data_IF_131634140743
#
_entry.id   IF_131634140743
#
_cell.length_a   1.000
_cell.length_b   1.000
_cell.length_c   1.000
_cell.angle_alpha   90.00
_cell.angle_beta   90.00
_cell.angle_gamma   90.00
#
_symmetry.space_group_name_H-M   'P 1'
#
loop_
_entity.id
_entity.type
_entity.pdbx_description
1 polymer ?
#
# COMPACT_ATOMS: atom_id res chain seq x y z
N UNK A 1 13.70 11.32 -0.18
CA UNK A 1 13.27 10.51 1.19
C UNK A 1 13.99 9.08 1.22
N UNK A 2 14.55 9.01 2.44
CA UNK A 2 14.39 7.52 3.01
C UNK A 2 13.59 6.61 3.80
N UNK A 3 13.15 5.75 3.71
CA UNK A 3 12.50 4.86 4.77
C UNK A 3 12.94 4.93 6.01
N UNK A 4 12.74 5.57 7.12
CA UNK A 4 13.34 5.30 8.63
C UNK A 4 12.67 4.02 10.12
N UNK A 5 11.27 4.04 9.05
CA UNK A 5 10.51 3.22 10.17
C UNK A 5 9.48 1.79 9.45
N UNK A 6 9.58 1.05 9.50
CA UNK A 6 8.71 0.08 9.14
C UNK A 6 7.79 -0.92 9.65
N UNK A 7 6.25 -0.64 9.82
CA UNK A 7 5.81 -1.47 10.49
C UNK A 7 5.17 -2.66 10.07
N UNK A 8 5.21 -3.94 10.51
CA UNK A 8 4.52 -5.19 10.00
C UNK A 8 3.96 -6.29 10.51
N UNK A 9 2.44 -6.17 10.66
CA UNK A 9 1.31 -6.96 11.72
C UNK A 9 1.18 -8.41 10.68
N UNK A 10 1.23 -9.40 10.96
CA UNK A 10 0.78 -10.40 10.23
C UNK A 10 -0.60 -10.87 11.14
N UNK A 11 -1.04 -10.96 10.29
CA UNK A 11 -2.71 -11.87 11.07
C UNK A 11 -3.35 -12.52 10.09
N UNK A 12 -3.76 -14.02 10.52
CA UNK A 12 -4.99 -14.72 9.45
C UNK A 12 -6.19 -14.01 9.48
N UNK A 13 -7.29 -15.05 8.16
CA UNK A 13 -8.32 -13.95 7.83
C UNK A 13 -9.44 -14.23 9.13
N UNK A 14 -9.12 -14.74 10.13
CA UNK A 14 -10.34 -14.19 11.45
C UNK A 14 -9.53 -13.25 12.19
N UNK A 15 -8.61 -12.72 11.67
CA UNK A 15 -8.35 -11.12 12.40
C UNK A 15 -7.23 -11.75 13.69
N UNK A 16 -6.72 -12.97 13.58
CA UNK A 16 -5.74 -13.27 14.80
C UNK A 16 -4.54 -12.95 14.52
N UNK A 17 -4.08 -12.45 15.44
CA UNK A 17 -2.44 -11.80 14.98
C UNK A 17 -0.89 -12.74 15.48
N UNK A 18 -0.88 -13.48 14.26
CA UNK A 18 0.09 -14.05 14.51
C UNK A 18 1.83 -13.10 14.76
N UNK A 19 2.41 -11.96 14.55
CA UNK A 19 3.29 -11.14 14.51
C UNK A 19 2.75 -9.96 14.66
N UNK A 20 4.12 -8.77 15.37
CA UNK A 20 4.38 -7.42 15.13
C UNK A 20 4.90 -7.06 15.35
N UNK A 21 5.87 -6.57 14.13
CA UNK A 21 7.76 -5.96 14.00
C UNK A 21 7.22 -4.86 13.56
N UNK A 22 8.26 -4.07 14.59
CA UNK A 22 8.93 -2.80 13.81
C UNK A 22 10.36 -2.76 13.58
N UNK A 23 10.59 -2.41 12.08
CA UNK A 23 11.89 -2.82 11.51
C UNK A 23 12.28 -0.81 11.66
N UNK A 24 13.46 -0.65 12.07
CA UNK A 24 14.00 0.07 12.06
C UNK A 24 15.59 0.32 11.26
N UNK A 25 15.43 1.41 10.43
CA UNK A 25 16.55 1.61 9.63
C UNK A 25 17.58 2.47 9.63
N UNK A 26 19.24 1.69 9.60
CA UNK A 26 20.45 2.86 9.78
C UNK A 26 20.60 3.75 8.78
N UNK A 27 19.71 3.96 7.78
CA UNK A 27 20.10 4.52 6.25
C UNK A 27 19.95 5.80 6.12
N UNK A 28 18.75 6.64 7.08
CA UNK A 28 19.04 7.77 6.94
C UNK A 28 19.53 8.67 8.15
N UNK A 29 19.80 9.51 7.88
CA UNK A 29 20.97 11.06 8.23
C UNK A 29 20.46 11.85 8.08
N UNK A 30 19.61 12.50 8.98
CA UNK A 30 19.01 13.96 8.69
C UNK A 30 20.00 15.07 8.84
N UNK A 31 21.30 15.04 8.89
CA UNK A 31 21.89 15.88 8.49
C UNK A 31 22.52 16.10 7.22
N UNK A 32 22.30 15.00 6.27
CA UNK A 32 22.75 15.08 4.59
C UNK A 32 21.24 14.70 3.76
N UNK A 33 20.61 14.14 4.57
CA UNK A 33 19.26 13.37 3.76
C UNK A 33 18.38 14.78 3.82
N UNK A 34 17.37 14.37 2.25
CA UNK A 34 16.40 15.38 2.62
C UNK A 34 14.93 14.74 3.43
N UNK A 35 14.67 15.81 4.03
CA UNK A 35 13.55 15.69 4.98
C UNK A 35 12.81 17.39 5.72
N UNK A 36 11.05 17.19 5.91
CA UNK A 36 10.70 18.49 6.19
C UNK A 36 11.16 18.84 7.73
N UNK A 37 11.52 20.73 7.83
CA UNK A 37 11.98 20.84 8.91
C UNK A 37 11.65 20.51 10.15
N UNK A 38 10.11 20.19 9.66
CA UNK A 38 9.26 19.39 11.52
C UNK A 38 9.86 18.40 11.17
N UNK A 39 9.98 17.67 10.71
CA UNK A 39 10.05 16.14 11.08
C UNK A 39 10.78 15.62 11.90
N UNK A 40 11.98 15.83 11.78
CA UNK A 40 13.25 15.95 13.27
C UNK A 40 12.26 16.37 14.85
N UNK A 41 12.32 16.92 14.60
CA UNK A 41 11.57 17.48 16.10
C UNK A 41 10.48 15.99 16.67
N UNK A 42 9.47 16.19 15.28
CA UNK A 42 8.56 15.98 15.72
C UNK A 42 8.77 14.03 15.98
N UNK A 43 9.47 13.81 15.09
CA UNK A 43 9.93 12.07 15.11
C UNK A 43 10.51 12.28 16.50
N UNK A 44 11.63 12.73 16.95
CA UNK A 44 11.83 12.39 18.38
C UNK A 44 10.92 12.85 19.61
N UNK A 45 10.43 13.87 19.74
CA UNK A 45 9.00 14.03 20.46
C UNK A 45 8.11 12.83 20.30
N UNK A 46 8.16 11.91 19.32
CA UNK A 46 7.90 10.65 19.51
C UNK A 46 8.23 9.28 19.70
N UNK A 47 9.33 9.47 20.43
CA UNK A 47 10.20 8.12 20.50
C UNK A 47 11.65 8.15 20.45
N UNK A 48 11.47 8.73 18.88
CA UNK A 48 12.79 8.32 17.95
C UNK A 48 13.86 8.25 18.39
N UNK A 49 14.84 7.90 18.12
CA UNK A 49 16.14 7.84 18.21
C UNK A 49 17.12 7.75 17.53
N UNK A 50 17.34 9.52 16.49
CA UNK A 50 18.16 9.07 15.66
C UNK A 50 19.55 8.52 15.84
N UNK A 51 20.04 8.93 16.89
CA UNK A 51 21.65 8.04 16.97
C UNK A 51 21.82 7.08 17.37
N UNK A 52 20.41 6.60 17.89
CA UNK A 52 20.38 4.41 18.13
C UNK A 52 20.19 4.26 16.63
N UNK A 53 19.55 4.71 15.96
CA UNK A 53 18.99 4.33 14.57
C UNK A 53 20.03 3.91 13.53
N UNK A 54 20.73 5.44 13.86
CA UNK A 54 22.31 5.47 13.05
C UNK A 54 23.44 4.05 13.06
N UNK A 55 23.41 3.92 14.67
CA UNK A 55 24.09 2.80 15.12
C UNK A 55 23.50 1.30 15.30
N UNK A 56 22.25 1.06 15.14
CA UNK A 56 22.09 -0.01 16.02
C UNK A 56 20.74 -0.53 14.65
N UNK A 57 20.91 0.23 13.84
CA UNK A 57 19.50 0.58 12.60
C UNK A 57 19.76 -1.04 11.55
N UNK A 58 19.29 -1.58 11.29
CA UNK A 58 19.14 -2.54 10.35
C UNK A 58 19.41 -1.47 8.77
N UNK A 59 20.20 -2.09 7.94
CA UNK A 59 21.24 -1.75 6.85
C UNK A 59 19.57 -2.11 5.84
N UNK A 60 18.68 -1.35 5.42
CA UNK A 60 17.85 -1.64 4.21
C UNK A 60 18.13 -2.53 3.34
N UNK A 61 19.60 -2.80 2.91
CA UNK A 61 19.65 -3.40 1.48
C UNK A 61 19.49 -5.00 2.24
N UNK A 62 20.18 -5.37 3.75
CA UNK A 62 20.06 -6.08 4.48
C UNK A 62 18.71 -7.10 4.76
N UNK A 63 17.86 -5.56 4.98
CA UNK A 63 16.16 -6.16 4.75
C UNK A 63 15.58 -6.52 3.90
N UNK A 64 16.29 -6.27 3.21
CA UNK A 64 15.76 -6.14 1.40
C UNK A 64 15.98 -7.18 1.00
N UNK A 65 17.18 -7.99 1.12
CA UNK A 65 17.81 -9.12 0.71
C UNK A 65 17.12 -10.47 1.38
N UNK A 66 16.78 -10.20 2.79
CA UNK A 66 15.74 -10.78 3.42
C UNK A 66 14.13 -11.47 3.21
N UNK A 67 13.69 -9.82 2.95
CA UNK A 67 12.27 -9.89 3.29
C UNK A 67 11.62 -9.93 1.29
N UNK A 68 12.43 -9.43 0.48
CA UNK A 68 11.83 -9.35 -0.97
C UNK A 68 11.59 -10.87 -1.32
N UNK A 69 12.24 -11.92 -1.15
CA UNK A 69 11.59 -13.38 -1.41
C UNK A 69 10.58 -13.66 -0.81
N UNK A 70 10.21 -12.99 0.16
CA UNK A 70 8.50 -13.59 1.23
C UNK A 70 7.48 -12.97 -0.15
N UNK A 71 8.23 -11.70 -1.03
CA UNK A 71 7.32 -11.18 -1.61
C UNK A 71 7.15 -11.28 -2.90
N UNK A 72 7.77 -11.77 -3.52
CA UNK A 72 8.18 -12.71 -4.84
C UNK A 72 7.81 -13.77 -4.83
N UNK A 73 7.63 -14.52 -3.89
CA UNK A 73 6.96 -15.74 -3.35
C UNK A 73 5.33 -15.91 -3.43
N UNK A 74 4.74 -14.62 -3.28
CA UNK A 74 3.30 -14.62 -2.94
C UNK A 74 2.89 -15.30 -1.78
N UNK A 75 3.35 -15.56 -0.90
CA UNK A 75 3.54 -16.16 0.49
C UNK A 75 2.67 -15.28 1.32
N UNK A 76 2.33 -13.67 1.27
CA UNK A 76 1.21 -12.51 0.95
C UNK A 76 0.65 -12.64 0.44
N UNK A 77 -0.87 -13.04 1.06
CA UNK A 77 -2.22 -12.89 0.75
C UNK A 77 -2.35 -11.89 0.48
N UNK A 78 -2.53 -11.38 0.88
CA UNK A 78 -3.43 -9.07 0.97
C UNK A 78 -2.22 -8.13 1.80
N UNK A 79 -1.87 -7.33 1.53
CA UNK A 79 -1.64 -5.89 2.18
C UNK A 79 -3.00 -5.66 3.10
N UNK A 80 -2.76 -4.84 3.99
CA UNK A 80 -3.74 -3.85 4.69
C UNK A 80 -2.93 -2.66 5.26
N UNK A 81 -3.53 -1.46 4.38
CA UNK A 81 -3.05 -0.51 5.15
C UNK A 81 -4.28 0.50 5.85
N UNK A 82 -3.63 2.08 5.94
CA UNK A 82 -4.54 3.25 6.25
C UNK A 82 -3.60 4.42 5.47
N UNK A 83 -4.74 4.73 4.50
CA UNK A 83 -4.24 5.77 3.76
C UNK A 83 -2.73 5.61 3.12
N UNK A 84 -2.71 4.22 2.60
CA UNK A 84 -1.24 3.58 2.44
C UNK A 84 -0.27 3.57 1.24
N UNK A 85 -0.76 5.35 0.42
CA UNK A 85 -0.20 5.33 -0.94
C UNK A 85 0.99 5.50 -0.92
N UNK A 86 1.65 6.27 -0.22
CA UNK A 86 2.80 6.69 -0.01
C UNK A 86 3.69 5.17 1.04
N UNK A 87 3.03 4.26 1.93
CA UNK A 87 3.51 3.25 2.33
C UNK A 87 4.04 2.21 1.73
N UNK A 88 3.17 2.06 0.79
CA UNK A 88 3.13 1.10 -0.39
C UNK A 88 4.50 1.66 -1.38
N UNK A 89 4.03 2.89 -1.88
CA UNK A 89 5.63 3.79 -2.77
C UNK A 89 6.87 3.22 -2.07
N UNK A 90 6.39 3.28 -0.87
CA UNK A 90 8.13 3.69 0.08
C UNK A 90 8.21 1.91 0.10
N UNK A 91 7.73 1.22 0.21
CA UNK A 91 7.43 -0.23 0.31
C UNK A 91 8.30 -0.69 -0.62
N UNK A 92 7.47 -0.69 -1.77
CA UNK A 92 8.67 -0.98 -3.46
C UNK A 92 9.34 -0.32 -3.52
N UNK A 93 10.18 0.86 -3.14
CA UNK A 93 10.97 1.44 -3.30
C UNK A 93 12.56 1.14 -2.57
N UNK A 94 12.02 0.45 -1.29
CA UNK A 94 12.58 -0.25 -0.16
C UNK A 94 13.32 -1.54 -0.78
N UNK A 95 12.54 -2.52 -1.45
CA UNK A 95 12.69 -3.52 -2.02
C UNK A 95 13.05 -3.76 -3.17
N UNK A 96 13.94 -2.48 -3.72
CA UNK A 96 14.85 -2.80 -5.26
C UNK A 96 13.65 -2.76 -6.21
N UNK A 97 12.10 -2.70 -6.14
CA UNK A 97 11.17 -3.11 -7.56
C UNK A 97 11.40 -2.33 -8.43
N UNK A 98 11.23 -0.73 -8.16
CA UNK A 98 11.97 0.47 -8.97
C UNK A 98 13.13 1.09 -9.00
N UNK A 99 13.94 1.21 -10.39
CA UNK A 99 14.68 2.23 -10.36
C UNK A 99 14.42 3.60 -10.90
N UNK A 100 13.60 3.68 -11.24
CA UNK A 100 12.51 5.10 -11.33
C UNK A 100 11.14 5.36 -10.91
N UNK A 101 11.18 6.14 -10.29
CA UNK A 101 9.61 7.08 -10.21
C UNK A 101 8.36 6.51 -11.25
N UNK A 102 7.65 5.59 -10.79
CA UNK A 102 6.48 5.51 -11.89
C UNK A 102 5.91 7.26 -12.45
N UNK A 103 5.91 7.44 -13.74
CA UNK A 103 5.84 8.76 -14.19
C UNK A 103 4.27 9.00 -14.52
N UNK A 104 3.40 7.93 -13.83
CA UNK A 104 1.74 7.97 -13.76
C UNK A 104 1.33 7.32 -12.64
N UNK A 105 0.24 7.49 -12.07
CA UNK A 105 -0.49 7.05 -10.95
C UNK A 105 -1.06 5.44 -11.59
N UNK A 106 -1.35 5.36 -13.39
CA UNK A 106 -1.65 4.07 -13.54
C UNK A 106 -0.55 2.93 -13.80
N UNK A 107 0.66 3.88 -13.80
CA UNK A 107 2.33 3.07 -13.90
C UNK A 107 2.61 2.84 -12.56
N UNK A 108 2.26 3.56 -11.08
CA UNK A 108 2.47 3.10 -10.40
C UNK A 108 1.49 1.73 -9.74
N UNK A 109 0.20 2.23 -10.14
CA UNK A 109 -1.04 1.08 -9.86
C UNK A 109 -1.04 0.05 -10.79
N UNK A 110 -0.02 -0.30 -11.89
CA UNK A 110 0.11 -1.45 -12.87
C UNK A 110 1.46 -2.46 -11.70
N UNK A 111 2.63 -1.21 -10.93
CA UNK A 111 3.43 -1.93 -10.29
C UNK A 111 3.00 -2.59 -8.97
N UNK A 112 1.76 -1.56 -8.63
CA UNK A 112 1.53 -2.28 -7.25
C UNK A 112 0.79 -3.73 -7.42
N UNK A 113 0.11 -3.91 -8.47
CA UNK A 113 -0.50 -5.46 -8.86
C UNK A 113 0.24 -6.47 -8.97
N UNK A 114 1.19 -5.91 -9.82
CA UNK A 114 2.19 -6.62 -10.46
C UNK A 114 3.60 -7.21 -9.06
N UNK A 115 3.91 -6.44 -9.01
CA UNK A 115 5.06 -6.43 -7.45
C UNK A 115 4.27 -6.75 -6.19
N UNK A 116 3.37 -6.21 -5.55
CA UNK A 116 2.79 -6.62 -4.79
C UNK A 116 1.87 -7.41 -4.45
N UNK A 117 0.70 -7.12 -5.29
CA UNK A 117 -0.03 -8.23 -5.16
C UNK A 117 -1.51 -7.34 -4.48
N UNK A 118 -2.53 -8.00 -3.71
CA UNK A 118 -3.99 -7.26 -3.58
C UNK A 118 -3.59 -6.60 -2.43
N UNK A 119 -4.17 -5.12 -2.30
CA UNK A 119 -4.11 -4.11 -0.83
C UNK A 119 -5.19 -4.01 -0.82
N UNK A 120 -5.61 -3.87 0.40
CA UNK A 120 -6.93 -3.11 1.22
C UNK A 120 -6.51 -2.01 2.26
N UNK A 121 -6.66 -0.68 1.59
CA UNK A 121 -7.02 0.73 2.58
C UNK A 121 -8.20 0.98 3.71
N UNK A 122 -7.73 0.83 4.80
CA UNK A 122 -9.14 1.13 5.81
C UNK A 122 -9.57 2.30 5.32
N UNK A 123 -8.88 3.50 5.05
CA UNK A 123 -9.29 4.98 4.83
C UNK A 123 -9.93 5.22 3.73
N UNK A 124 -9.81 3.96 2.71
CA UNK A 124 -10.90 4.17 1.65
C UNK A 124 -12.02 2.96 1.77
N UNK A 125 -11.95 2.02 2.92
CA UNK A 125 -13.18 1.08 3.39
C UNK A 125 -13.96 2.19 4.43
N UNK A 126 -13.57 2.84 4.72
CA UNK A 126 -14.02 4.01 5.96
C UNK A 126 -15.55 4.75 5.27
N UNK A 127 -15.38 4.73 3.52
CA UNK A 127 -16.12 5.52 3.23
C UNK A 127 -17.30 4.87 2.78
N UNK A 128 -17.34 3.46 3.04
CA UNK A 128 -18.61 3.01 2.88
C UNK A 128 -19.12 2.52 3.91
N UNK A 129 -18.69 2.99 5.23
CA UNK A 129 -18.95 2.33 6.42
C UNK A 129 -19.72 3.71 7.50
N UNK A 130 -20.74 3.07 7.82
CA UNK A 130 -21.72 4.16 8.32
C UNK A 130 -21.15 4.57 9.72
N UNK A 131 -21.17 5.93 9.95
CA UNK A 131 -20.28 6.32 11.22
C UNK A 131 -18.88 6.30 11.27
N UNK A 132 -18.27 6.24 10.11
CA UNK A 132 -16.88 6.48 9.85
C UNK A 132 -16.55 7.64 9.11
N UNK A 133 -17.29 8.57 9.40
CA UNK A 133 -17.34 9.88 8.88
C UNK A 133 -16.48 10.09 7.33
N UNK A 134 -16.86 9.33 6.60
CA UNK A 134 -16.69 8.75 4.95
C UNK A 134 -15.51 9.05 4.64
N UNK A 135 -14.30 8.35 6.02
CA UNK A 135 -12.74 8.37 5.23
C UNK A 135 -12.49 9.38 6.25
N UNK A 136 -12.66 10.54 6.84
CA UNK A 136 -11.75 11.62 6.68
C UNK A 136 -11.22 11.44 8.22
N UNK A 137 -11.76 10.59 8.74
CA UNK A 137 -10.93 10.61 10.18
C UNK A 137 -9.62 9.88 10.32
N UNK A 138 -8.46 9.88 11.35
CA UNK A 138 -7.45 9.40 11.21
C UNK A 138 -7.51 7.76 11.86
N UNK A 139 -6.21 6.64 12.07
CA UNK A 139 -6.28 6.02 12.58
C UNK A 139 -6.84 5.82 14.02
N UNK A 140 -6.15 6.54 14.69
CA UNK A 140 -6.75 7.10 16.33
C UNK A 140 -7.74 6.95 16.65
N UNK A 141 -8.75 7.83 15.59
CA UNK A 141 -10.52 8.07 15.84
C UNK A 141 -10.97 6.80 15.20
N UNK A 142 -10.49 6.31 13.94
CA UNK A 142 -10.62 5.03 13.65
C UNK A 142 -10.95 4.05 14.90
N UNK A 143 -9.71 4.05 15.44
CA UNK A 143 -9.42 2.73 16.11
C UNK A 143 -10.41 3.09 17.34
N UNK A 144 -10.65 4.17 18.05
CA UNK A 144 -11.88 4.26 18.92
C UNK A 144 -13.22 4.16 18.99
N UNK A 145 -13.68 4.54 17.46
CA UNK A 145 -14.70 4.11 17.00
C UNK A 145 -15.04 2.43 16.86
N UNK A 146 -14.25 2.01 16.80
CA UNK A 146 -13.85 0.46 16.58
C UNK A 146 -14.02 -0.08 17.80
N UNK A 147 -13.72 0.37 19.00
CA UNK A 147 -12.94 0.11 20.31
C UNK A 147 -11.80 -1.11 20.06
N UNK A 148 -10.76 -0.51 19.36
CA UNK A 148 -10.09 -1.41 19.34
C UNK A 148 -8.68 -0.32 20.00
N UNK A 149 -8.18 -0.77 20.89
CA UNK A 149 -6.85 -0.35 21.11
C UNK A 149 -5.78 -0.19 20.86
N UNK A 150 -4.72 0.91 20.94
CA UNK A 150 -3.48 1.07 20.42
C UNK A 150 -3.02 0.11 21.53
N UNK A 151 -1.71 -0.55 20.94
CA UNK A 151 -0.61 -0.82 21.85
C UNK A 151 0.59 -0.11 21.24
N UNK A 152 1.88 0.12 22.44
CA UNK A 152 2.68 1.08 21.61
C UNK A 152 2.40 2.64 21.46
N UNK A 153 3.49 3.38 21.15
CA UNK A 153 3.14 4.81 20.96
C UNK A 153 2.76 5.11 19.98
N UNK A 154 1.36 6.31 19.80
CA UNK A 154 1.20 6.72 18.30
C UNK A 154 2.31 7.30 17.38
N UNK A 155 2.49 6.82 15.99
CA UNK A 155 3.14 7.43 15.38
C UNK A 155 4.65 6.87 14.97
N UNK A 156 4.53 5.68 15.61
CA UNK A 156 5.66 4.27 16.22
C UNK A 156 4.73 3.67 14.69
N UNK A 157 5.75 3.03 13.93
CA UNK A 157 5.48 2.16 12.66
C UNK A 157 4.64 0.66 12.99
N UNK A 158 5.05 0.58 13.81
CA UNK A 158 4.92 -1.07 14.61
C UNK A 158 3.57 -1.07 15.12
N UNK A 159 3.41 -0.04 15.88
CA UNK A 159 2.32 0.07 16.68
C UNK A 159 1.01 0.89 15.51
N UNK A 160 1.26 1.69 14.84
CA UNK A 160 0.24 2.01 13.87
C UNK A 160 -0.34 0.66 13.06
N UNK A 161 0.84 -0.23 12.62
CA UNK A 161 0.18 -1.51 11.89
C UNK A 161 -0.31 -2.31 12.57
N UNK A 162 -0.08 -2.48 13.85
CA UNK A 162 -0.88 -3.44 14.97
C UNK A 162 -2.08 -2.75 14.95
N UNK A 163 -2.85 -1.61 15.09
CA UNK A 163 -3.90 -1.02 15.14
C UNK A 163 -4.19 -0.99 13.80
N UNK A 164 -4.18 -0.44 12.68
CA UNK A 164 -4.39 -1.00 11.05
C UNK A 164 -4.97 -2.29 11.17
N UNK A 165 -4.31 -3.37 11.62
CA UNK A 165 -4.72 -5.16 11.20
C UNK A 165 -5.85 -4.94 12.48
N UNK A 166 -5.93 -5.06 13.38
CA UNK A 166 -6.72 -5.08 14.65
C UNK A 166 -8.03 -4.28 14.28
N UNK A 167 -8.50 -3.17 13.61
CA UNK A 167 -9.27 -1.84 12.94
C UNK A 167 -9.78 -2.99 11.87
N UNK A 168 -8.77 -3.26 10.71
CA UNK A 168 -9.07 -3.95 9.49
C UNK A 168 -10.45 -5.42 10.04
N UNK A 169 -10.07 -5.68 10.51
CA UNK A 169 -10.92 -7.54 11.40
C UNK A 169 -12.32 -6.93 11.47
N UNK A 170 -11.93 -6.06 12.29
CA UNK A 170 -13.57 -4.93 12.97
C UNK A 170 -14.31 -4.79 11.84
N UNK A 171 -13.52 -4.08 11.43
CA UNK A 171 -14.39 -3.29 9.47
C UNK A 171 -15.13 -4.42 8.94
N UNK A 172 -14.39 -5.34 8.61
CA UNK A 172 -14.87 -6.67 7.45
C UNK A 172 -15.76 -7.24 8.46
N UNK A 173 -15.85 -7.43 10.09
CA UNK A 173 -16.51 -8.09 10.57
C UNK A 173 -18.25 -6.97 10.53
N UNK A 174 -18.16 -6.09 11.01
CA UNK A 174 -18.73 -5.10 11.43
C UNK A 174 -19.48 -4.58 10.48
N UNK A 175 -19.08 -4.62 9.71
CA UNK A 175 -19.94 -3.75 8.24
C UNK A 175 -20.03 -4.49 7.27
N UNK A 176 -19.75 -5.86 7.45
CA UNK A 176 -19.95 -6.79 6.37
C UNK A 176 -19.68 -7.08 4.93
N UNK A 177 -18.09 -6.13 5.10
CA UNK A 177 -17.43 -5.79 4.08
C UNK A 177 -17.23 -6.86 3.12
N UNK A 178 -17.57 -6.72 1.49
CA UNK A 178 -16.70 -8.26 0.76
C UNK A 178 -15.79 -7.73 0.23
N UNK A 179 -15.11 -8.67 -0.65
CA UNK A 179 -13.77 -8.25 -1.17
C UNK A 179 -14.08 -7.58 -2.43
N UNK A 180 -15.23 -7.10 -3.18
CA UNK A 180 -15.24 -6.46 -4.66
C UNK A 180 -14.93 -5.26 -4.15
N UNK A 181 -15.46 -4.65 -2.66
CA UNK A 181 -15.68 -3.22 -2.21
C UNK A 181 -14.43 -2.76 -1.43
N UNK A 182 -13.24 -3.44 -1.03
CA UNK A 182 -12.30 -4.12 -0.35
C UNK A 182 -10.69 -3.72 -1.43
N UNK A 183 -10.95 -4.85 -2.19
CA UNK A 183 -9.66 -5.35 -2.32
C UNK A 183 -9.43 -4.31 -3.93
N UNK A 184 -7.91 -4.16 -3.88
CA UNK A 184 -7.35 -3.54 -4.92
C UNK A 184 -7.71 -2.00 -4.76
N UNK A 185 -7.51 -1.44 -3.85
CA UNK A 185 -8.14 0.34 -3.96
C UNK A 185 -7.39 0.90 -2.71
N UNK A 186 -6.35 1.69 -2.82
CA UNK A 186 -5.41 3.01 -2.16
C UNK A 186 -6.58 4.07 -2.20
N UNK A 187 -6.17 4.02 -0.71
CA UNK A 187 -6.95 5.84 -0.76
C UNK A 187 -6.25 7.08 -1.18
N UNK A 188 -7.16 8.10 -2.18
CA UNK A 188 -6.32 8.86 -3.24
C UNK A 188 -6.33 8.63 -4.77
N UNK A 189 -6.95 7.61 -5.09
CA UNK A 189 -7.28 6.72 -6.18
C UNK A 189 -8.67 6.77 -6.23
N UNK A 190 -9.14 7.59 -7.86
CA UNK A 190 -10.41 7.18 -8.29
C UNK A 190 -11.02 6.22 -8.31
N UNK A 191 -10.37 5.00 -9.00
CA UNK A 191 -10.32 3.67 -9.48
C UNK A 191 -9.65 2.81 -8.67
N UNK A 192 -9.68 1.44 -8.94
CA UNK A 192 -9.42 0.31 -8.33
C UNK A 192 -8.05 0.35 -8.92
N UNK A 193 -7.06 -0.42 -8.36
CA UNK A 193 -5.77 -0.61 -9.35
C UNK A 193 -5.82 -1.31 -10.54
N UNK A 194 -6.37 -2.53 -10.19
CA UNK A 194 -6.86 -3.27 -11.59
C UNK A 194 -7.38 -2.60 -12.64
N UNK A 195 -8.38 -1.61 -12.63
CA UNK A 195 -8.73 -0.71 -13.42
C UNK A 195 -7.93 0.15 -14.40
N UNK A 196 -6.98 0.50 -13.33
CA UNK A 196 -5.72 1.51 -13.61
C UNK A 196 -4.83 1.04 -14.76
N UNK A 197 -4.14 -0.28 -14.30
CA UNK A 197 -3.52 -1.15 -15.20
C UNK A 197 -4.12 -1.82 -15.89
N UNK A 198 -5.41 -2.11 -16.32
CA UNK A 198 -6.05 -1.96 -17.55
C UNK A 198 -6.19 -0.73 -18.25
N UNK A 199 -6.07 0.49 -18.28
CA UNK A 199 -6.29 1.35 -18.51
C UNK A 199 -4.44 1.48 -19.17
N UNK A 200 -3.51 1.77 -18.15
CA UNK A 200 -2.34 1.47 -18.92
C UNK A 200 -2.03 0.53 -19.83
N UNK A 201 -2.33 -0.80 -19.54
CA UNK A 201 -2.10 -1.76 -20.56
C UNK A 201 -2.53 -1.43 -21.95
N UNK A 202 -4.10 -0.90 -22.20
CA UNK A 202 -4.60 -0.33 -23.47
C UNK A 202 -3.38 1.05 -24.27
N UNK A 203 -3.26 2.26 -23.01
CA UNK A 203 -2.18 3.16 -23.40
C UNK A 203 -0.29 2.28 -24.11
N UNK A 204 -0.70 1.78 -23.92
CA UNK A 204 1.14 0.84 -24.20
C UNK A 204 0.31 0.12 -25.50
N UNK A 205 -0.45 -0.34 -25.34
CA UNK A 205 -0.86 -1.63 -26.89
C UNK A 205 -1.18 -0.57 -27.78
N UNK A 206 -2.03 0.40 -27.69
CA UNK A 206 -2.25 1.24 -28.53
C UNK A 206 -0.77 1.88 -29.20
N UNK A 207 -0.20 2.35 -28.23
CA UNK A 207 0.67 3.29 -28.60
C UNK A 207 1.82 2.78 -29.47
N UNK A 208 2.39 1.30 -29.41
CA UNK A 208 2.85 0.28 -30.19
C UNK A 208 2.15 -0.24 -31.82
N UNK A 209 1.05 0.21 -31.41
CA UNK A 209 0.20 -0.01 -32.43
C UNK A 209 0.54 1.38 -33.99
N UNK A 210 0.75 2.34 -33.23
CA UNK A 210 0.49 3.41 -33.75
C UNK A 210 2.31 3.69 -34.01
N UNK A 211 3.32 3.17 -33.23
CA UNK A 211 4.75 3.05 -33.72
C UNK A 211 4.63 1.85 -34.89
N UNK A 212 4.22 0.63 -34.64
CA UNK A 212 4.59 -0.44 -35.86
C UNK A 212 3.80 -0.11 -37.26
N UNK A 213 2.81 0.34 -37.13
CA UNK A 213 2.18 1.07 -38.64
C UNK A 213 1.30 -0.20 -38.80
N UNK A 214 0.89 -0.92 -37.81
CA UNK A 214 -0.16 -1.94 -38.03
C UNK A 214 -0.89 -2.01 -37.75
N UNK A 215 -2.36 -1.62 -38.63
CA UNK A 215 -3.62 -1.34 -38.33
C UNK A 215 -4.30 -2.98 -38.19
N UNK A 216 -4.31 -3.39 -37.06
CA UNK A 216 -5.42 -4.62 -36.63
C UNK A 216 -6.48 -5.17 -37.67
N UNK A 217 -6.24 -5.94 -38.76
CA UNK A 217 -7.35 -6.21 -39.80
C UNK A 217 -8.37 -7.03 -38.59
N UNK A 218 -9.77 -6.12 -38.54
CA UNK A 218 -10.78 -6.58 -37.65
C UNK A 218 -11.34 -8.04 -38.68
N UNK A 219 -11.61 -9.33 -38.71
CA UNK A 219 -12.05 -9.66 -39.39
C UNK A 219 -13.44 -10.15 -38.59
N UNK A 220 -14.58 -9.04 -39.23
CA UNK A 220 -15.75 -8.85 -39.20
C UNK A 220 -16.39 -8.41 -39.48
N UNK A 221 -16.66 -8.86 -41.21
CA UNK A 221 -18.26 -8.74 -41.32
C UNK A 221 -19.21 -9.21 -41.28
N UNK A 222 -20.29 -8.53 -40.73
CA UNK A 222 -21.04 -9.47 -40.27
C UNK A 222 -21.96 -9.65 -41.54
N UNK A 223 -22.10 -10.89 -41.82
CA UNK A 223 -23.25 -11.62 -42.75
C UNK A 223 -24.61 -11.85 -41.85
N UNK A 224 -25.32 -10.06 -43.09
CA UNK A 224 -26.58 -10.30 -42.18
C UNK A 224 -27.33 -10.96 -43.06
N UNK A 225 -27.99 -12.43 -42.55
CA UNK A 225 -28.48 -13.23 -43.26
C UNK A 225 -30.26 -12.82 -43.05
N UNK A 226 -30.73 -11.90 -43.34
CA UNK A 226 -32.01 -12.08 -43.92
C UNK A 226 -32.90 -13.28 -44.56
N UNK A 227 -33.93 -14.14 -43.50
CA UNK A 227 -34.11 -14.99 -44.15
C UNK A 227 -35.53 -14.76 -43.82
N UNK A 228 -36.22 -14.80 -45.44
CA UNK A 228 -37.99 -14.11 -45.70
C UNK A 228 -38.77 -14.97 -44.89
#
# INVERSE_FOLDING_TARGET
MKLIQLGITASNDLGQIGGSWEFNFSDFDFQVDAHSPSAIPFLEKNGLDFKKLKKDGIPIASFTKKFLPIIQKRDIFRWVTFHGLYDIGYLIKAMGLITMLPESMEEFAMLVVNEVGIVRDLKHMARFCEGLEDGRLGLERLGKILNKKRFGMKHNAGSDSLLTASAHFEMVKRFRMTSEVCNGFLYGFSKSLESMKMKMKIKIYLHNILRLGQIPHFPYTPSCIISH
#
